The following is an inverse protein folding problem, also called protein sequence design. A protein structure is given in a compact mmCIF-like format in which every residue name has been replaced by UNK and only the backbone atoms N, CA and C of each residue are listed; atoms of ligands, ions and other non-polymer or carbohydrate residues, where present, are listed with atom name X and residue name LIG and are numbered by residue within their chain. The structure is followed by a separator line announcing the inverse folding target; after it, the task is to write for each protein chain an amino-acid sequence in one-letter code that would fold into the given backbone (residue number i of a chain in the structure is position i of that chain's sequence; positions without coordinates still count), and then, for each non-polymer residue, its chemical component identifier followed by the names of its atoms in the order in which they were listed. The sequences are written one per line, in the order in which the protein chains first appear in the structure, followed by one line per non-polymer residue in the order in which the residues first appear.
data_IF_377070406464
#
_entry.id   IF_377070406464
#
_cell.length_a   1.000
_cell.length_b   1.000
_cell.length_c   1.000
_cell.angle_alpha   90.00
_cell.angle_beta   90.00
_cell.angle_gamma   90.00
#
_symmetry.space_group_name_H-M   'P 1'
#
loop_
_entity.id
_entity.type
_entity.pdbx_description
1 polymer ?
#
# COMPACT_ATOMS: atom_id res chain seq x y z
N UNK A 1 65.19 31.80 -1.96
CA UNK A 1 65.02 30.31 -1.95
C UNK A 1 63.68 30.23 -1.19
N UNK A 2 62.82 29.21 -1.21
CA UNK A 2 61.48 29.25 -1.13
C UNK A 2 61.44 28.69 0.29
N UNK A 3 60.04 30.15 1.55
CA UNK A 3 59.94 29.01 2.51
C UNK A 3 58.93 28.41 2.22
N UNK A 4 59.07 27.53 3.17
CA UNK A 4 57.79 26.26 2.95
C UNK A 4 56.79 26.45 3.29
N UNK A 5 55.45 26.32 2.94
CA UNK A 5 54.05 26.15 3.33
C UNK A 5 53.87 25.51 4.24
N UNK A 6 53.27 25.94 5.14
CA UNK A 6 53.14 25.19 6.38
C UNK A 6 51.28 24.62 6.26
N UNK A 7 51.10 23.09 5.77
CA UNK A 7 50.02 22.80 5.40
C UNK A 7 48.94 22.56 6.68
N UNK A 8 48.23 23.81 6.43
CA UNK A 8 47.00 23.66 7.60
C UNK A 8 45.75 22.71 7.63
N UNK A 9 45.64 21.84 7.65
CA UNK A 9 44.71 20.63 7.39
C UNK A 9 43.71 21.51 8.40
N UNK A 10 42.48 21.40 7.24
CA UNK A 10 41.32 22.06 7.74
C UNK A 10 40.33 20.77 8.03
N UNK A 11 40.18 21.25 9.51
CA UNK A 11 39.84 19.69 10.20
C UNK A 11 38.22 19.99 9.63
N UNK A 12 37.71 19.73 8.58
CA UNK A 12 36.48 19.28 8.45
C UNK A 12 35.90 18.94 9.87
N UNK A 13 34.78 19.57 10.38
CA UNK A 13 34.29 19.29 11.39
C UNK A 13 33.14 18.25 10.82
N UNK A 14 33.30 17.03 11.30
CA UNK A 14 31.90 15.71 10.66
C UNK A 14 30.78 16.29 10.51
N UNK A 15 29.74 16.00 10.48
CA UNK A 15 28.70 16.70 10.60
C UNK A 15 28.05 15.93 12.01
N UNK A 16 27.63 16.39 13.09
CA UNK A 16 27.32 15.68 13.88
C UNK A 16 25.71 14.91 13.75
N UNK A 17 26.23 13.46 13.62
CA UNK A 17 24.80 13.05 13.36
C UNK A 17 23.49 12.74 14.47
N UNK A 18 22.59 13.30 14.59
CA UNK A 18 21.73 13.44 15.64
C UNK A 18 21.36 12.17 16.16
N UNK A 19 22.12 11.97 17.28
CA UNK A 19 21.69 10.90 18.06
C UNK A 19 19.87 10.55 18.78
N UNK A 20 18.97 11.14 17.66
CA UNK A 20 17.43 11.12 17.84
C UNK A 20 17.10 10.75 16.94
N UNK A 21 16.47 8.99 16.43
CA UNK A 21 15.99 8.76 15.31
C UNK A 21 14.61 9.71 15.20
N UNK A 22 14.33 10.87 13.90
CA UNK A 22 13.13 11.34 14.09
C UNK A 22 11.94 10.82 13.78
N UNK A 23 11.92 9.28 13.62
CA UNK A 23 11.00 8.51 13.60
C UNK A 23 10.57 7.54 14.65
N UNK A 24 10.89 7.93 15.95
CA UNK A 24 10.30 7.02 17.07
C UNK A 24 9.02 7.00 17.26
N UNK A 25 7.99 7.24 15.48
CA UNK A 25 6.95 7.02 15.64
C UNK A 25 6.39 5.14 16.71
N UNK A 26 5.46 5.67 17.30
CA UNK A 26 4.84 4.66 18.07
C UNK A 26 5.68 4.43 19.68
N UNK A 27 5.19 4.61 20.77
CA UNK A 27 5.82 3.83 21.77
C UNK A 27 5.91 2.54 21.52
N UNK A 28 6.90 1.73 21.09
CA UNK A 28 7.21 0.25 21.11
C UNK A 28 6.37 -0.31 21.92
N UNK A 29 6.50 0.00 23.48
CA UNK A 29 6.30 -0.64 24.76
C UNK A 29 4.84 -0.82 24.75
N UNK A 30 3.92 0.18 23.94
CA UNK A 30 2.30 0.19 23.55
C UNK A 30 2.18 -1.11 22.89
N UNK A 31 3.15 -1.31 21.88
CA UNK A 31 2.60 -2.79 20.78
C UNK A 31 3.41 -3.77 21.49
N UNK A 32 4.58 -3.85 22.51
CA UNK A 32 4.46 -4.98 23.03
C UNK A 32 3.41 -5.20 24.03
N UNK A 33 3.02 -4.64 24.83
CA UNK A 33 2.28 -4.71 25.28
C UNK A 33 0.75 -5.06 25.25
N UNK A 34 0.44 -4.77 24.03
CA UNK A 34 -1.13 -5.20 23.28
C UNK A 34 -0.81 -6.91 22.83
N UNK A 35 0.45 -7.00 22.09
CA UNK A 35 0.50 -8.39 21.46
C UNK A 35 0.57 -9.52 22.31
N UNK A 36 1.49 -8.81 23.27
CA UNK A 36 2.14 -10.26 24.09
C UNK A 36 0.54 -10.28 25.31
N UNK A 37 -0.20 -9.77 25.10
CA UNK A 37 -1.15 -10.00 25.72
C UNK A 37 -1.93 -11.58 25.87
N UNK A 38 -2.23 -12.34 26.75
CA UNK A 38 -2.16 -13.50 27.05
C UNK A 38 -3.70 -13.98 26.15
N UNK A 39 -4.88 -13.61 26.33
CA UNK A 39 -6.29 -14.21 25.94
C UNK A 39 -6.48 -13.36 24.40
N UNK A 40 -6.66 -11.88 24.46
CA UNK A 40 -7.05 -11.44 23.64
C UNK A 40 -6.19 -9.67 23.60
N UNK A 41 -5.80 -9.59 21.67
CA UNK A 41 -5.28 -8.32 21.48
C UNK A 41 -6.82 -7.40 21.77
N UNK A 42 -6.48 -6.55 21.96
CA UNK A 42 -7.22 -5.06 22.52
C UNK A 42 -7.26 -4.31 21.08
N UNK A 43 -8.40 -4.64 19.96
CA UNK A 43 -7.61 -4.10 18.34
C UNK A 43 -8.23 -2.85 18.57
N UNK A 44 -9.44 -2.45 19.73
CA UNK A 44 -9.33 -1.04 19.66
C UNK A 44 -8.56 0.03 20.28
N UNK A 45 -7.56 -0.39 21.34
CA UNK A 45 -5.94 0.33 21.64
C UNK A 45 -5.25 0.17 20.51
N UNK A 46 -5.33 -0.95 19.71
CA UNK A 46 -4.21 -1.46 18.87
C UNK A 46 -4.35 -0.24 17.72
N UNK A 47 -5.92 -0.19 17.22
CA UNK A 47 -6.54 1.33 15.97
C UNK A 47 -5.53 2.45 16.33
N UNK A 48 -6.38 2.87 17.73
CA UNK A 48 -6.06 4.46 18.21
C UNK A 48 -3.98 4.34 18.56
N UNK A 49 -3.43 3.43 18.91
CA UNK A 49 -2.32 3.14 18.81
C UNK A 49 -1.37 3.64 17.67
N UNK A 50 -2.10 2.90 16.23
CA UNK A 50 -1.79 2.84 15.27
C UNK A 50 -1.82 3.66 14.55
N UNK A 51 -2.92 5.07 14.77
CA UNK A 51 -3.05 6.01 14.22
C UNK A 51 -1.96 7.12 14.42
N UNK A 52 -1.47 6.91 15.70
CA UNK A 52 -0.27 7.34 15.92
C UNK A 52 0.91 7.44 15.14
N UNK A 53 1.21 6.19 14.55
CA UNK A 53 2.35 5.23 14.03
C UNK A 53 2.90 4.20 14.62
N UNK A 54 2.97 3.03 13.71
CA UNK A 54 3.46 2.03 14.51
C UNK A 54 5.16 1.76 14.45
N UNK A 55 5.43 1.39 15.48
CA UNK A 55 7.03 1.20 15.70
C UNK A 55 7.40 0.40 14.65
N UNK A 56 8.35 0.11 13.72
CA UNK A 56 8.87 -0.49 12.40
C UNK A 56 8.99 -1.72 12.91
N UNK A 57 9.72 -2.20 14.29
CA UNK A 57 9.54 -3.63 14.97
C UNK A 57 8.47 -4.36 14.62
N UNK A 58 7.39 -3.72 14.80
CA UNK A 58 5.94 -4.48 14.93
C UNK A 58 4.94 -4.56 13.65
N UNK A 59 4.84 -3.47 12.47
CA UNK A 59 4.20 -3.07 11.81
C UNK A 59 3.88 -4.77 10.98
N UNK A 60 4.69 -5.45 10.48
CA UNK A 60 4.34 -6.85 9.88
C UNK A 60 3.34 -7.61 10.76
N UNK A 61 2.84 -7.58 12.15
CA UNK A 61 2.10 -8.47 12.90
C UNK A 61 0.85 -7.22 12.90
N UNK A 62 1.62 -6.20 13.71
CA UNK A 62 0.18 -5.03 14.06
C UNK A 62 -0.78 -5.04 12.91
N UNK A 63 -0.03 -4.82 11.00
CA UNK A 63 -0.57 -4.69 9.72
C UNK A 63 -1.95 -6.00 9.69
N UNK A 64 -1.20 -7.35 9.96
CA UNK A 64 -2.22 -8.36 10.06
C UNK A 64 -3.36 -7.99 11.22
N UNK A 65 -3.52 -7.79 12.33
CA UNK A 65 -4.59 -7.62 12.71
C UNK A 65 -5.10 -6.81 12.60
N UNK A 66 -5.28 -5.58 12.24
CA UNK A 66 -5.78 -4.35 11.75
C UNK A 66 -6.64 -4.76 10.13
N UNK A 67 -6.04 -6.01 9.56
CA UNK A 67 -6.36 -6.44 8.14
C UNK A 67 -7.22 -7.80 8.59
N UNK A 68 -7.62 -7.78 9.68
CA UNK A 68 -8.27 -9.18 10.54
C UNK A 68 -7.71 -10.14 9.74
N UNK A 69 -6.22 -10.41 9.09
CA UNK A 69 -5.69 -11.77 8.44
C UNK A 69 -5.41 -12.49 9.89
N UNK A 70 -4.88 -11.79 11.04
CA UNK A 70 -4.99 -12.22 12.59
C UNK A 70 -6.28 -12.09 13.13
N UNK A 71 -6.43 -13.41 13.92
CA UNK A 71 -7.49 -13.02 14.87
C UNK A 71 -7.44 -13.19 16.23
N UNK A 72 -8.00 -11.39 16.46
CA UNK A 72 -7.60 -11.35 18.16
C UNK A 72 -7.69 -11.92 19.35
N UNK A 73 -8.74 -13.37 19.05
CA UNK A 73 -8.23 -13.89 20.17
C UNK A 73 -7.65 -15.26 20.35
N UNK A 74 -6.71 -15.00 20.76
CA UNK A 74 -5.14 -16.08 21.04
C UNK A 74 -5.38 -17.56 20.92
N UNK A 75 -6.61 -17.58 21.37
CA UNK A 75 -7.27 -19.29 21.88
C UNK A 75 -7.36 -20.45 20.43
N UNK A 76 -7.82 -19.30 19.57
CA UNK A 76 -7.77 -19.73 17.98
C UNK A 76 -7.20 -19.44 16.90
N UNK A 77 -5.97 -18.44 17.45
CA UNK A 77 -5.12 -17.86 16.30
C UNK A 77 -4.14 -18.97 15.83
N UNK A 78 -3.76 -19.78 16.64
CA UNK A 78 -2.99 -21.04 15.98
C UNK A 78 -3.50 -21.80 14.97
N UNK A 79 -4.76 -22.10 15.32
CA UNK A 79 -5.43 -23.50 14.63
C UNK A 79 -5.63 -22.23 13.06
N UNK A 80 -5.87 -20.92 12.99
CA UNK A 80 -6.33 -20.31 11.61
C UNK A 80 -5.18 -20.39 11.27
N UNK A 81 -3.93 -19.71 11.72
CA UNK A 81 -2.54 -19.81 11.54
C UNK A 81 -2.26 -20.88 10.41
N UNK A 82 -2.50 -22.11 10.90
CA UNK A 82 -2.05 -23.40 10.27
C UNK A 82 -3.45 -24.02 9.12
N UNK A 83 -4.03 -23.29 9.08
CA UNK A 83 -5.10 -23.57 8.02
C UNK A 83 -4.08 -22.42 7.03
N UNK A 84 -4.51 -20.96 7.65
CA UNK A 84 -3.98 -20.51 6.49
C UNK A 84 -2.23 -20.99 5.51
N UNK A 85 -1.36 -21.98 6.24
CA UNK A 85 -0.15 -22.16 5.67
C UNK A 85 -0.48 -23.73 4.77
N UNK A 86 -1.28 -24.07 5.71
CA UNK A 86 -1.74 -25.19 4.45
C UNK A 86 -2.50 -24.46 3.04
N UNK A 87 -3.42 -23.75 3.10
CA UNK A 87 -4.06 -23.26 1.97
C UNK A 87 -3.20 -22.20 1.00
N UNK A 88 -2.00 -21.48 1.72
CA UNK A 88 -1.08 -21.00 1.33
C UNK A 88 0.22 -22.02 0.62
N UNK A 89 0.34 -23.03 1.33
CA UNK A 89 1.11 -24.34 0.47
C UNK A 89 0.36 -24.87 -0.67
N UNK A 90 -1.09 -24.80 -0.86
CA UNK A 90 -2.03 -25.57 -1.58
C UNK A 90 -2.02 -24.60 -3.13
N UNK A 91 -1.94 -23.46 -2.61
CA UNK A 91 -2.27 -22.21 -3.94
C UNK A 91 -0.52 -22.70 -4.54
N UNK A 92 0.14 -22.89 -3.84
CA UNK A 92 1.59 -23.01 -4.83
C UNK A 92 1.50 -24.03 -5.95
N UNK A 93 1.03 -25.32 -5.31
CA UNK A 93 1.32 -26.65 -5.82
C UNK A 93 0.56 -27.10 -7.22
N UNK A 94 -0.73 -25.95 -7.29
CA UNK A 94 -1.02 -25.71 -9.15
C UNK A 94 -0.28 -25.21 -9.71
N UNK A 95 0.50 -25.55 -10.57
CA UNK A 95 0.76 -26.50 -11.54
C UNK A 95 1.86 -27.19 -12.08
N UNK A 96 1.87 -27.89 -13.67
CA UNK A 96 0.66 -28.25 -14.24
C UNK A 96 0.86 -29.73 -14.62
N UNK A 97 -0.42 -30.15 -14.94
CA UNK A 97 -1.06 -31.52 -16.02
C UNK A 97 -0.51 -32.96 -15.48
N UNK A 98 -1.49 -34.17 -15.01
CA UNK A 98 -1.89 -34.95 -15.24
C UNK A 98 -0.50 -36.70 -15.73
N UNK A 99 -1.18 -37.35 -14.62
CA UNK A 99 -0.84 -38.84 -14.71
C UNK A 99 -1.85 -39.74 -14.02
N UNK A 100 -2.82 -39.58 -13.68
CA UNK A 100 -4.02 -40.31 -12.75
C UNK A 100 -5.58 -40.16 -12.96
N UNK A 101 -5.87 -38.64 -13.43
CA UNK A 101 -6.63 -38.44 -13.31
C UNK A 101 -8.16 -38.44 -12.62
N UNK A 102 -7.24 -38.33 -11.49
CA UNK A 102 -8.24 -38.20 -10.16
C UNK A 102 -8.56 -37.06 -9.78
N UNK A 103 -9.87 -36.14 -9.62
CA UNK A 103 -9.82 -34.74 -8.35
C UNK A 103 -9.39 -35.07 -7.65
N UNK A 104 -9.61 -33.98 -6.50
CA UNK A 104 -9.11 -34.70 -5.23
C UNK A 104 -10.55 -34.21 -4.69
N UNK A 105 -11.29 -35.09 -3.85
CA UNK A 105 -12.79 -34.45 -3.74
C UNK A 105 -12.37 -33.70 -2.11
N UNK A 106 -12.19 -32.58 -2.13
CA UNK A 106 -12.47 -31.90 -0.98
C UNK A 106 -14.26 -32.52 -0.17
N UNK A 107 -14.12 -32.87 0.93
CA UNK A 107 -14.80 -32.15 1.53
C UNK A 107 -15.91 -31.25 2.01
N UNK A 108 -17.04 -30.89 0.99
CA UNK A 108 -18.14 -29.80 1.27
C UNK A 108 -18.31 -28.96 0.46
N UNK A 109 -17.40 -28.42 -0.27
CA UNK A 109 -17.28 -27.56 -1.05
C UNK A 109 -17.29 -27.58 -2.75
N UNK A 110 -17.59 -26.78 -3.25
CA UNK A 110 -18.12 -27.00 -5.11
C UNK A 110 -15.84 -27.08 -5.24
N UNK A 111 -16.15 -27.81 -6.05
CA UNK A 111 -14.65 -28.30 -6.74
C UNK A 111 -14.32 -26.78 -7.84
N UNK A 112 -12.88 -26.01 -7.49
CA UNK A 112 -12.34 -24.91 -8.05
C UNK A 112 -11.96 -25.87 -9.33
N UNK A 113 -12.99 -25.48 -10.54
CA UNK A 113 -13.03 -25.83 -11.69
C UNK A 113 -11.55 -25.51 -12.32
N UNK A 114 -10.96 -26.46 -13.52
CA UNK A 114 -9.52 -26.00 -14.29
C UNK A 114 -10.36 -25.14 -15.11
N UNK A 115 -9.42 -23.78 -14.46
CA UNK A 115 -9.79 -22.23 -15.85
C UNK A 115 -8.59 -22.60 -16.77
N UNK A 116 -8.92 -23.17 -17.84
CA UNK A 116 -8.45 -23.07 -19.06
C UNK A 116 -7.60 -21.81 -19.23
N UNK A 117 -6.10 -22.24 -19.60
CA UNK A 117 -5.23 -21.27 -19.44
C UNK A 117 -5.34 -20.00 -20.48
N UNK A 118 -6.34 -18.73 -19.95
CA UNK A 118 -6.04 -17.72 -21.46
C UNK A 118 -4.81 -17.54 -21.27
N UNK A 119 -4.13 -17.68 -22.14
CA UNK A 119 -2.53 -17.70 -22.84
C UNK A 119 -1.77 -15.97 -22.78
N UNK A 120 -2.86 -15.62 -22.54
CA UNK A 120 -2.68 -13.72 -23.11
C UNK A 120 -2.71 -13.08 -21.18
N UNK A 121 -3.29 -13.50 -20.31
CA UNK A 121 -3.16 -13.20 -19.00
C UNK A 121 -1.48 -13.83 -18.23
N UNK A 122 -1.59 -14.93 -18.54
CA UNK A 122 -0.48 -15.39 -17.65
C UNK A 122 0.88 -14.74 -18.29
N UNK A 123 0.81 -14.14 -19.58
CA UNK A 123 2.08 -13.28 -20.28
C UNK A 123 2.11 -11.75 -19.18
N UNK A 124 1.44 -11.27 -18.99
CA UNK A 124 1.15 -10.15 -18.23
C UNK A 124 1.63 -10.31 -17.06
N UNK A 125 1.17 -11.24 -16.17
CA UNK A 125 1.85 -11.64 -14.88
C UNK A 125 3.22 -12.13 -15.07
N UNK A 126 3.94 -12.70 -15.95
CA UNK A 126 5.43 -13.10 -16.28
C UNK A 126 6.43 -11.96 -16.83
N UNK A 127 5.46 -10.77 -17.35
CA UNK A 127 6.59 -9.44 -17.76
C UNK A 127 6.48 -8.65 -16.26
N UNK A 128 5.24 -8.86 -15.46
CA UNK A 128 5.35 -8.02 -14.05
C UNK A 128 6.54 -8.60 -13.17
N UNK A 129 6.67 -10.44 -12.91
CA UNK A 129 7.29 -10.79 -12.20
C UNK A 129 8.61 -10.62 -12.96
N UNK A 130 9.27 -10.58 -14.00
CA UNK A 130 10.39 -10.33 -14.83
C UNK A 130 10.72 -8.83 -14.63
N UNK A 131 10.00 -8.07 -14.66
CA UNK A 131 10.10 -6.45 -14.54
C UNK A 131 10.65 -6.17 -12.91
N UNK A 132 9.79 -6.98 -12.24
CA UNK A 132 10.56 -6.80 -10.17
C UNK A 132 11.73 -7.22 -10.47
N UNK A 133 11.86 -8.41 -10.82
CA UNK A 133 13.53 -9.11 -10.70
C UNK A 133 14.26 -8.35 -10.41
N UNK A 134 15.04 -7.00 -11.96
CA UNK A 134 15.39 -5.86 -12.11
C UNK A 134 15.32 -5.27 -11.06
N UNK A 135 14.75 -5.07 -10.37
CA UNK A 135 14.68 -3.79 -9.29
C UNK A 135 15.87 -4.20 -8.04
N UNK A 136 16.27 -2.76 -8.11
CA UNK A 136 17.65 -3.15 -6.85
C UNK A 136 17.20 -3.52 -5.67
N UNK A 137 16.34 -3.77 -4.94
CA UNK A 137 15.63 -4.39 -3.95
C UNK A 137 15.65 -5.64 -4.01
N UNK A 138 15.68 -6.43 -5.09
CA UNK A 138 15.45 -7.83 -5.81
C UNK A 138 16.62 -8.29 -6.25
N UNK A 139 17.54 -7.53 -6.99
CA UNK A 139 18.48 -7.82 -7.45
C UNK A 139 20.02 -8.20 -7.16
N UNK A 140 20.02 -8.24 -5.96
CA UNK A 140 21.06 -8.63 -5.03
C UNK A 140 20.60 -9.86 -4.20
N UNK A 141 19.21 -9.88 -4.07
CA UNK A 141 19.34 -11.16 -2.83
C UNK A 141 18.59 -12.30 -3.23
N UNK A 142 18.52 -13.35 -3.29
CA UNK A 142 18.27 -14.55 -3.96
C UNK A 142 16.92 -14.95 -2.85
N UNK A 143 17.17 -14.57 -1.84
CA UNK A 143 16.06 -14.79 -0.49
C UNK A 143 15.01 -13.74 -1.21
N UNK A 144 15.22 -12.62 -1.18
CA UNK A 144 14.20 -11.51 -1.78
C UNK A 144 13.38 -11.69 -2.84
N UNK A 145 14.33 -12.24 -3.96
CA UNK A 145 13.66 -12.93 -5.47
C UNK A 145 12.58 -13.92 -4.76
N UNK A 146 13.31 -14.94 -4.08
CA UNK A 146 12.37 -15.96 -4.03
C UNK A 146 11.10 -15.53 -3.45
N UNK A 147 10.89 -14.54 -2.19
CA UNK A 147 10.21 -14.63 -1.28
C UNK A 147 8.83 -13.47 -2.49
N UNK A 148 9.36 -12.74 -3.17
CA UNK A 148 8.70 -11.77 -4.42
C UNK A 148 8.22 -13.01 -4.81
N UNK A 149 8.91 -13.70 -5.87
CA UNK A 149 8.43 -14.69 -6.79
C UNK A 149 6.74 -15.68 -6.07
N UNK A 150 7.55 -16.21 -4.44
CA UNK A 150 6.22 -17.19 -4.16
C UNK A 150 4.99 -16.18 -3.68
N UNK A 151 5.20 -14.71 -3.72
CA UNK A 151 3.79 -14.11 -3.12
C UNK A 151 3.20 -13.59 -4.43
N UNK A 152 3.76 -13.17 -5.58
CA UNK A 152 3.33 -13.23 -6.76
C UNK A 152 2.85 -14.32 -7.93
N UNK A 153 3.25 -15.41 -7.52
CA UNK A 153 2.88 -16.79 -8.07
C UNK A 153 1.45 -16.81 -7.51
N UNK A 154 1.36 -17.18 -5.82
CA UNK A 154 0.44 -17.20 -5.21
C UNK A 154 -1.21 -16.02 -5.40
N UNK A 155 -0.80 -15.05 -5.84
CA UNK A 155 -1.80 -13.79 -6.60
C UNK A 155 -2.03 -14.09 -7.60
N UNK A 156 -1.24 -14.70 -8.37
CA UNK A 156 -1.56 -15.37 -10.17
C UNK A 156 -2.65 -16.27 -10.14
N UNK A 157 -2.20 -17.01 -9.04
CA UNK A 157 -2.85 -18.44 -9.15
C UNK A 157 -4.54 -17.96 -8.67
N UNK A 158 -4.85 -16.77 -7.55
CA UNK A 158 -6.46 -16.33 -7.23
C UNK A 158 -6.45 -15.60 -8.49
N UNK A 159 -5.73 -14.39 -8.97
CA UNK A 159 -6.50 -13.66 -10.29
C UNK A 159 -5.81 -14.28 -11.32
N UNK A 160 -6.01 -15.21 -11.91
CA UNK A 160 -5.25 -15.53 -13.12
C UNK A 160 -5.65 -14.80 -14.33
N UNK A 161 -6.93 -14.11 -14.43
CA UNK A 161 -7.61 -13.57 -15.17
C UNK A 161 -7.85 -12.02 -15.38
N UNK A 162 -6.85 -11.58 -14.34
CA UNK A 162 -6.46 -10.18 -14.09
C UNK A 162 -6.39 -9.28 -15.43
N UNK A 163 -6.53 -8.24 -15.33
CA UNK A 163 -5.47 -7.01 -16.24
C UNK A 163 -4.27 -6.94 -15.96
N UNK A 164 -3.67 -5.84 -16.84
CA UNK A 164 -2.33 -5.41 -16.69
C UNK A 164 -2.17 -4.45 -15.32
N UNK A 165 -3.39 -3.08 -15.24
CA UNK A 165 -4.07 -2.95 -14.80
C UNK A 165 -4.16 -3.58 -13.28
N UNK A 166 -5.06 -4.09 -13.24
CA UNK A 166 -4.54 -4.88 -11.80
C UNK A 166 -3.50 -5.54 -11.40
N UNK A 167 -3.18 -6.54 -12.15
CA UNK A 167 -1.87 -7.34 -12.31
C UNK A 167 -0.52 -5.82 -11.36
N UNK A 168 -0.43 -4.74 -12.26
CA UNK A 168 0.33 -3.82 -11.92
C UNK A 168 -0.15 -2.99 -10.30
N UNK A 169 -1.23 -2.62 -10.00
CA UNK A 169 -1.85 -2.84 -8.54
C UNK A 169 -1.54 -3.45 -7.72
N UNK A 170 -1.47 -5.32 -8.22
CA UNK A 170 -1.30 -5.91 -6.76
C UNK A 170 0.43 -5.97 -6.49
N UNK A 171 1.30 -5.69 -7.61
CA UNK A 171 2.69 -5.59 -7.43
C UNK A 171 2.78 -4.20 -6.47
N UNK A 172 2.15 -3.23 -7.00
CA UNK A 172 2.17 -2.00 -5.81
C UNK A 172 2.14 -2.39 -4.77
N UNK A 173 0.96 -2.86 -4.02
CA UNK A 173 0.67 -3.04 -2.79
C UNK A 173 1.51 -4.42 -2.22
N UNK A 174 2.51 -5.24 -2.72
CA UNK A 174 3.07 -6.04 -2.59
C UNK A 174 4.58 -5.25 -1.66
N UNK A 175 4.76 -4.49 -2.65
CA UNK A 175 6.04 -3.68 -2.16
C UNK A 175 6.61 -4.09 -0.82
N UNK A 176 5.78 -2.55 -0.53
CA UNK A 176 6.25 -2.53 1.35
C UNK A 176 5.88 -3.22 1.97
N UNK A 177 5.79 -4.75 1.89
CA UNK A 177 5.32 -5.70 2.50
C UNK A 177 6.93 -6.31 2.93
N UNK A 178 7.36 -6.02 2.01
CA UNK A 178 9.15 -6.11 1.86
C UNK A 178 10.24 -5.27 2.93
N UNK A 179 9.90 -4.02 3.23
CA UNK A 179 10.51 -3.65 3.96
C UNK A 179 9.88 -3.78 5.50
N UNK A 180 8.85 -4.08 6.10
CA UNK A 180 8.47 -4.63 7.16
C UNK A 180 8.70 -6.41 7.05
N UNK A 181 9.22 -6.98 6.65
CA UNK A 181 10.19 -8.03 6.28
C UNK A 181 8.95 -8.50 6.76
N UNK A 182 7.47 -8.39 6.14
CA UNK A 182 6.61 -9.70 5.91
C UNK A 182 6.86 -11.01 5.71
N UNK A 183 6.44 -12.13 6.10
CA UNK A 183 6.70 -13.33 5.23
C UNK A 183 6.10 -13.47 3.78
N UNK A 184 6.22 -14.22 2.44
CA UNK A 184 5.33 -14.23 1.96
C UNK A 184 3.71 -14.58 2.15
N UNK A 185 3.52 -15.76 2.90
CA UNK A 185 2.16 -15.76 3.48
C UNK A 185 1.46 -14.71 3.84
N UNK A 186 1.77 -14.14 5.17
CA UNK A 186 1.36 -13.06 5.17
C UNK A 186 1.31 -11.86 4.37
N UNK A 187 2.48 -11.22 3.51
CA UNK A 187 2.01 -10.32 2.29
C UNK A 187 0.90 -10.96 1.53
N UNK A 188 0.91 -12.24 1.07
CA UNK A 188 -0.14 -12.54 0.22
C UNK A 188 -1.99 -12.62 0.81
N UNK A 189 -1.64 -12.89 2.13
CA UNK A 189 -3.07 -12.43 3.15
C UNK A 189 -3.40 -11.04 3.22
N UNK A 190 -2.16 -10.35 3.13
CA UNK A 190 -2.60 -8.56 3.53
C UNK A 190 -2.77 -8.48 2.04
N UNK A 191 -2.09 -8.56 1.01
CA UNK A 191 -2.69 -7.53 0.15
C UNK A 191 -3.85 -8.22 -0.49
N UNK A 192 -4.03 -9.67 -0.26
CA UNK A 192 -5.40 -10.17 -0.85
C UNK A 192 -6.20 -9.28 -0.25
N UNK A 193 -6.33 -9.23 1.10
CA UNK A 193 -7.43 -8.39 1.91
C UNK A 193 -7.45 -6.69 1.36
N UNK A 194 -6.32 -6.06 1.35
CA UNK A 194 -6.45 -4.55 0.95
C UNK A 194 -7.33 -5.02 -0.50
N UNK A 195 -6.81 -5.53 -1.42
CA UNK A 195 -7.10 -5.88 -3.03
C UNK A 195 -8.66 -6.19 -3.39
N UNK A 196 -9.41 -7.21 -2.00
CA UNK A 196 -10.42 -7.14 -1.83
C UNK A 196 -10.92 -6.39 -1.49
N UNK A 197 -10.71 -5.62 -0.94
CA UNK A 197 -11.34 -4.49 -0.14
C UNK A 197 -11.18 -3.59 -0.89
N UNK A 198 -10.44 -3.21 -1.93
CA UNK A 198 -10.58 -2.29 -3.28
C UNK A 198 -11.74 -2.35 -4.36
N UNK A 199 -11.73 -4.07 -4.69
CA UNK A 199 -12.65 -4.28 -4.75
C UNK A 199 -14.36 -4.41 -4.83
N UNK A 200 -14.54 -4.02 -3.55
CA UNK A 200 -15.61 -4.41 -3.16
C UNK A 200 -16.26 -3.54 -2.11
N UNK A 201 -17.50 -3.20 -2.37
CA UNK A 201 -18.38 -2.69 -0.97
C UNK A 201 -18.54 -0.80 -1.70
N UNK A 202 -18.22 -0.67 -2.95
CA UNK A 202 -18.32 0.35 -3.77
C UNK A 202 -16.77 1.32 -3.91
N UNK A 203 -15.63 0.73 -3.49
CA UNK A 203 -14.34 0.86 -3.53
C UNK A 203 -14.07 0.81 -5.20
N UNK A 204 -12.66 2.10 -5.02
CA UNK A 204 -12.70 2.20 -6.60
C UNK A 204 -12.20 1.11 -7.63
N UNK A 205 -11.76 -0.29 -7.34
CA UNK A 205 -11.94 -1.15 -7.95
C UNK A 205 -12.83 -1.86 -8.54
N UNK A 206 -14.14 -1.96 -7.51
CA UNK A 206 -15.14 -3.03 -8.01
C UNK A 206 -15.38 -2.92 -9.56
N UNK A 207 -15.70 -1.99 -10.05
CA UNK A 207 -16.21 -1.76 -11.51
C UNK A 207 -16.28 -0.17 -11.98
N UNK A 208 -16.17 -0.28 -13.34
CA UNK A 208 -16.07 1.48 -14.07
C UNK A 208 -16.93 2.30 -13.24
N UNK A 209 -18.33 1.84 -12.85
CA UNK A 209 -18.89 3.49 -12.61
C UNK A 209 -18.82 3.73 -10.81
N UNK A 210 -18.46 2.44 -10.30
CA UNK A 210 -17.52 2.78 -8.97
C UNK A 210 -16.74 3.76 -9.18
N UNK A 211 -15.45 3.15 -9.84
CA UNK A 211 -14.38 4.48 -10.41
C UNK A 211 -14.57 5.71 -10.95
N UNK A 212 -15.38 6.36 -11.80
CA UNK A 212 -15.91 6.99 -11.93
C UNK A 212 -16.40 7.88 -10.75
N UNK A 213 -17.54 7.37 -10.12
CA UNK A 213 -17.54 8.27 -9.26
C UNK A 213 -16.57 8.58 -8.08
N UNK A 214 -15.88 7.24 -7.68
CA UNK A 214 -14.54 8.06 -7.23
C UNK A 214 -13.75 9.43 -7.64
N UNK A 215 -13.33 9.17 -8.93
CA UNK A 215 -12.98 10.03 -9.78
C UNK A 215 -13.97 11.27 -9.85
N UNK A 216 -14.86 11.47 -9.86
CA UNK A 216 -15.67 12.71 -9.81
C UNK A 216 -16.15 13.47 -8.67
N UNK A 217 -15.65 12.68 -7.14
CA UNK A 217 -15.81 13.04 -6.09
C UNK A 217 -15.30 14.22 -5.73
N UNK A 218 -13.39 13.18 -6.26
CA UNK A 218 -12.37 13.86 -6.17
C UNK A 218 -11.93 15.07 -6.82
N UNK A 219 -12.53 15.43 -8.02
CA UNK A 219 -11.98 16.44 -9.16
C UNK A 219 -13.22 17.58 -8.92
N UNK A 220 -14.23 17.36 -8.23
CA UNK A 220 -15.52 17.98 -7.05
C UNK A 220 -14.62 18.75 -6.16
N UNK A 221 -14.07 17.89 -4.79
CA UNK A 221 -13.19 18.28 -4.11
C UNK A 221 -11.88 19.04 -4.52
N UNK A 222 -11.27 18.76 -5.34
CA UNK A 222 -10.03 19.38 -5.96
C UNK A 222 -10.57 20.97 -6.25
N UNK A 223 -11.09 20.62 -7.28
CA UNK A 223 -11.83 21.98 -7.60
C UNK A 223 -12.39 23.11 -6.65
N UNK A 224 -12.95 22.65 -5.81
CA UNK A 224 -13.64 23.40 -4.67
C UNK A 224 -12.64 24.02 -3.45
N UNK A 225 -11.60 23.02 -2.76
CA UNK A 225 -10.73 23.14 -2.04
C UNK A 225 -9.01 23.67 -2.46
N UNK A 226 -9.11 23.40 -3.79
CA UNK A 226 -7.91 24.33 -4.52
C UNK A 226 -7.95 24.33 -6.22
N UNK A 227 -8.94 25.47 -6.32
CA UNK A 227 -9.24 26.20 -7.57
C UNK A 227 -8.01 26.37 -8.60
N UNK A 228 -7.13 27.15 -7.66
CA UNK A 228 -6.21 27.64 -8.56
C UNK A 228 -5.25 26.37 -9.32
N UNK A 229 -4.78 25.80 -9.10
CA UNK A 229 -4.28 24.29 -9.37
C UNK A 229 -5.22 23.23 -10.20
N UNK A 230 -6.13 23.29 -9.55
CA UNK A 230 -7.26 22.52 -10.77
C UNK A 230 -7.40 23.48 -12.57
N UNK A 231 -7.17 24.94 -12.26
CA UNK A 231 -7.28 25.98 -13.36
C UNK A 231 -6.03 25.69 -13.88
N UNK A 232 -4.87 25.56 -13.13
CA UNK A 232 -3.92 25.01 -13.93
C UNK A 232 -4.04 23.96 -14.28
N UNK A 233 -4.27 22.87 -14.35
CA UNK A 233 -4.53 21.76 -14.86
C UNK A 233 -5.40 21.38 -15.94
N UNK A 234 -6.15 22.44 -15.73
CA UNK A 234 -7.50 22.46 -16.87
C UNK A 234 -6.84 23.16 -18.07
N UNK A 235 -6.26 24.09 -17.84
CA UNK A 235 -5.40 25.13 -19.01
C UNK A 235 -4.35 24.34 -19.35
N UNK A 236 -3.52 23.58 -18.80
CA UNK A 236 -2.51 22.41 -19.33
C UNK A 236 -3.13 21.49 -19.94
N UNK A 237 -4.27 21.25 -20.59
CA UNK A 237 -4.74 20.42 -20.87
C UNK A 237 -4.74 18.36 -20.42
N UNK A 238 -4.50 19.04 -19.01
CA UNK A 238 -4.42 17.51 -18.03
C UNK A 238 -5.91 16.88 -17.84
N UNK A 239 -5.60 15.62 -18.52
CA UNK A 239 -7.42 14.75 -17.71
C UNK A 239 -7.27 14.44 -16.72
N UNK A 240 -8.37 13.66 -16.28
CA UNK A 240 -8.61 13.18 -14.93
C UNK A 240 -7.77 12.00 -14.77
N UNK A 241 -8.38 11.04 -16.33
CA UNK A 241 -7.86 9.63 -16.71
C UNK A 241 -5.86 9.49 -17.06
N UNK A 242 -5.36 10.67 -16.84
CA UNK A 242 -4.07 10.71 -16.88
C UNK A 242 -3.04 10.00 -15.41
N UNK A 243 -3.87 10.83 -13.95
CA UNK A 243 -3.57 11.23 -13.06
C UNK A 243 -4.33 10.40 -11.98
N UNK A 244 -5.72 10.73 -11.79
CA UNK A 244 -6.32 10.43 -10.86
C UNK A 244 -5.88 8.86 -10.46
N UNK A 245 -7.02 7.80 -11.67
CA UNK A 245 -7.27 6.35 -11.03
C UNK A 245 -6.40 5.72 -10.46
N UNK A 246 -4.82 6.00 -11.36
CA UNK A 246 -3.72 5.68 -10.80
C UNK A 246 -3.24 6.08 -9.11
N UNK A 247 -3.48 7.25 -8.57
CA UNK A 247 -3.32 7.67 -7.35
C UNK A 247 -4.31 6.97 -6.41
N UNK A 248 -5.67 7.06 -6.41
CA UNK A 248 -6.99 6.38 -5.60
C UNK A 248 -7.15 4.97 -5.95
N UNK A 249 -6.04 4.44 -6.64
CA UNK A 249 -5.85 2.55 -6.44
C UNK A 249 -4.64 1.95 -5.91
N UNK A 250 -3.52 2.90 -5.77
CA UNK A 250 -2.65 2.04 -5.74
C UNK A 250 -2.44 2.74 -3.90
N UNK A 251 -3.25 3.29 -3.73
CA UNK A 251 -3.26 3.68 -2.18
C UNK A 251 -1.96 4.50 -1.78
N UNK A 252 -1.27 5.11 -2.88
CA UNK A 252 -0.08 5.90 -2.69
C UNK A 252 1.38 4.94 -3.23
N UNK A 253 0.84 3.46 -3.32
CA UNK A 253 1.82 2.69 -3.37
C UNK A 253 3.15 3.14 -4.27
N UNK A 254 2.86 3.47 -5.30
CA UNK A 254 3.82 3.84 -6.23
C UNK A 254 3.85 5.47 -6.39
N UNK A 255 3.81 6.38 -5.66
CA UNK A 255 3.90 7.91 -5.85
C UNK A 255 4.72 7.96 -4.43
N UNK A 256 4.84 7.70 -3.18
CA UNK A 256 5.47 7.86 -2.20
C UNK A 256 6.54 7.52 -1.95
N UNK A 257 7.68 7.93 -1.21
CA UNK A 257 8.70 7.41 -0.44
C UNK A 257 8.15 6.53 0.23
N UNK A 258 8.95 4.51 0.49
CA UNK A 258 8.49 4.11 1.36
C UNK A 258 7.82 4.53 2.83
N UNK A 259 9.13 4.86 3.84
CA UNK A 259 8.60 5.37 4.70
C UNK A 259 7.73 6.47 5.26
N UNK A 260 7.29 7.25 4.22
CA UNK A 260 6.43 8.35 4.32
C UNK A 260 4.82 7.02 4.08
N UNK A 261 5.10 6.49 3.20
CA UNK A 261 4.04 5.62 2.57
C UNK A 261 3.24 4.73 3.80
N UNK A 262 4.88 4.05 4.42
CA UNK A 262 4.30 3.11 5.79
C UNK A 262 3.81 3.89 6.70
N UNK A 263 3.84 5.55 6.86
CA UNK A 263 3.20 5.69 8.22
C UNK A 263 2.14 6.42 7.72
N UNK A 264 1.31 6.70 6.10
CA UNK A 264 0.14 6.88 6.21
C UNK A 264 -0.33 5.65 6.07
N UNK A 265 -0.01 4.44 5.74
CA UNK A 265 -0.36 2.93 6.09
C UNK A 265 -0.80 3.13 7.69
N UNK A 266 0.06 2.85 8.12
CA UNK A 266 -0.54 2.89 10.01
C UNK A 266 -1.70 2.87 10.17
N UNK A 267 -1.77 4.68 9.46
CA UNK A 267 -3.21 5.28 9.47
C UNK A 267 -4.38 4.36 8.78
N UNK A 268 -4.51 4.16 7.50
CA UNK A 268 -4.86 3.61 6.62
C UNK A 268 -5.55 1.96 6.66
N UNK A 269 -4.77 1.68 7.58
CA UNK A 269 -5.47 0.00 8.17
C UNK A 269 -6.27 -0.66 9.18
N UNK A 270 -6.31 1.37 10.14
CA UNK A 270 -6.96 1.05 11.18
C UNK A 270 -8.18 0.83 10.80
N UNK A 271 -9.01 1.59 10.25
CA UNK A 271 -10.23 1.86 10.00
C UNK A 271 -11.42 0.45 9.22
N UNK A 272 -10.11 0.13 8.15
CA UNK A 272 -11.40 -1.05 6.85
C UNK A 272 -11.59 -2.48 7.53
N UNK A 273 -11.62 -2.62 8.80
CA UNK A 273 -12.13 -3.76 9.49
C UNK A 273 -12.79 -3.17 10.37
N UNK A 274 -13.51 -1.96 10.28
CA UNK A 274 -15.17 -1.47 10.32
C UNK A 274 -15.82 -1.05 9.51
N UNK A 275 -15.11 -0.38 8.51
CA UNK A 275 -15.61 0.86 7.63
C UNK A 275 -16.01 -0.26 6.23
N UNK A 276 -14.98 -1.15 5.83
CA UNK A 276 -14.52 -1.97 4.64
C UNK A 276 -13.95 -0.67 3.59
N UNK A 277 -13.31 0.31 3.55
CA UNK A 277 -13.34 1.32 2.88
C UNK A 277 -11.97 2.23 3.51
N UNK A 278 -11.55 2.49 2.44
CA UNK A 278 -10.34 3.72 2.98
C UNK A 278 -10.39 4.93 3.11
N UNK A 279 -11.70 5.30 3.33
CA UNK A 279 -12.45 6.44 3.57
C UNK A 279 -11.53 7.81 3.75
N UNK A 280 -10.39 7.93 4.14
CA UNK A 280 -9.56 9.15 4.33
C UNK A 280 -8.82 8.97 3.18
N UNK A 281 -8.64 7.92 2.16
CA UNK A 281 -7.70 7.99 1.31
C UNK A 281 -7.63 9.69 0.24
N UNK A 282 -9.03 9.47 -0.44
CA UNK A 282 -8.85 11.10 -1.18
C UNK A 282 -8.64 12.28 -0.45
N UNK A 283 -8.64 12.27 0.63
CA UNK A 283 -8.22 13.53 1.82
C UNK A 283 -6.92 13.47 1.92
N UNK A 284 -6.43 12.56 2.02
CA UNK A 284 -4.94 12.48 1.95
C UNK A 284 -4.28 12.39 0.08
N UNK A 285 -4.80 12.47 -0.48
CA UNK A 285 -4.81 12.90 -2.24
C UNK A 285 -4.35 14.67 -2.22
N UNK A 286 -5.46 15.00 -1.85
CA UNK A 286 -6.15 16.76 -1.49
C UNK A 286 -5.09 16.65 -0.90
N UNK A 287 -4.31 16.49 0.13
CA UNK A 287 -3.52 17.51 1.18
C UNK A 287 -2.61 17.31 0.62
N UNK A 288 -1.56 16.28 0.06
CA UNK A 288 -0.56 16.59 -1.05
C UNK A 288 -0.27 17.25 -1.83
N UNK A 289 -1.85 17.47 -2.79
CA UNK A 289 -1.87 18.47 -3.94
C UNK A 289 -1.58 19.56 -3.33
N UNK A 290 -2.29 20.15 -2.14
CA UNK A 290 -2.24 21.60 -1.76
C UNK A 290 -0.58 21.67 -1.27
N UNK A 291 0.24 20.74 -1.02
CA UNK A 291 1.34 20.97 0.12
C UNK A 291 2.39 21.03 -1.26
N UNK A 292 1.82 20.11 -2.88
CA UNK A 292 2.52 20.91 -3.94
C UNK A 292 2.04 21.88 -4.55
N UNK A 293 1.13 22.96 -4.70
CA UNK A 293 0.60 23.61 -5.37
C UNK A 293 1.56 24.49 -5.58
N UNK A 294 2.32 25.43 -4.83
CA UNK A 294 3.40 26.49 -5.10
C UNK A 294 4.37 25.61 -6.24
N UNK A 295 4.76 24.21 -6.05
CA UNK A 295 5.56 24.03 -7.36
C UNK A 295 5.06 23.55 -8.31
N UNK A 296 3.51 23.36 -8.34
CA UNK A 296 2.65 22.51 -9.63
C UNK A 296 2.36 23.93 -10.88
N UNK A 297 2.07 24.99 -9.67
CA UNK A 297 1.66 26.16 -10.54
C UNK A 297 2.72 26.62 -11.73
N UNK A 298 3.86 26.79 -11.74
CA UNK A 298 4.49 27.09 -13.10
C UNK A 298 4.97 25.97 -13.89
N UNK A 299 4.50 24.42 -13.56
CA UNK A 299 4.97 23.42 -14.38
C UNK A 299 3.69 23.56 -15.27
N UNK A 300 4.54 23.24 -16.50
CA UNK A 300 3.59 22.36 -17.89
C UNK A 300 2.85 21.22 -17.84
N UNK A 301 2.12 20.67 -18.16
CA UNK A 301 1.25 19.44 -18.29
C UNK A 301 2.55 18.19 -18.14
N UNK A 302 3.51 17.97 -18.87
CA UNK A 302 4.64 16.93 -19.19
C UNK A 302 5.30 16.87 -17.19
N UNK A 303 6.13 17.73 -16.65
CA UNK A 303 6.15 18.23 -16.17
C UNK A 303 5.09 18.18 -14.34
N UNK A 304 4.08 18.25 -14.54
CA UNK A 304 3.10 18.18 -13.45
C UNK A 304 2.97 16.47 -13.46
N UNK A 305 2.62 15.63 -14.49
CA UNK A 305 2.32 14.52 -14.53
C UNK A 305 3.55 13.63 -13.96
N UNK A 306 4.61 14.44 -14.32
CA UNK A 306 6.36 13.30 -13.78
C UNK A 306 6.29 13.95 -12.27
N UNK A 307 5.97 15.09 -11.65
CA UNK A 307 6.16 15.13 -10.19
C UNK A 307 4.94 14.75 -9.33
N UNK A 308 3.72 13.98 -10.08
CA UNK A 308 2.50 13.60 -9.56
C UNK A 308 3.10 12.32 -9.50
N UNK A 309 3.57 11.48 -10.44
CA UNK A 309 4.48 10.06 -10.12
C UNK A 309 5.63 9.90 -9.27
N UNK A 310 6.41 10.57 -8.88
CA UNK A 310 7.73 11.20 -8.54
C UNK A 310 7.42 12.10 -7.10
N UNK A 311 6.63 11.62 -6.54
CA UNK A 311 6.32 13.07 -5.19
C UNK A 311 7.45 12.75 -4.40
N UNK A 312 8.33 14.10 -3.64
CA UNK A 312 9.22 14.41 -3.27
C UNK A 312 8.76 13.88 -1.71
N UNK A 313 9.91 13.78 -1.01
CA UNK A 313 9.34 13.49 0.59
C UNK A 313 8.29 14.14 1.27
N UNK A 314 7.90 13.78 2.11
CA UNK A 314 7.18 14.05 2.83
C UNK A 314 6.45 14.56 4.02
N UNK A 315 6.20 15.62 4.88
CA UNK A 315 5.76 15.40 6.49
C UNK A 315 4.65 14.41 6.62
N UNK A 316 4.60 13.38 6.60
CA UNK A 316 3.33 12.39 6.47
C UNK A 316 2.59 12.60 7.75
N UNK A 317 2.49 12.82 8.59
CA UNK A 317 1.48 13.77 9.95
C UNK A 317 1.21 14.50 9.38
N UNK A 318 1.93 15.94 9.19
CA UNK A 318 1.41 17.02 9.02
C UNK A 318 0.30 16.90 7.77
N UNK A 319 0.43 15.96 6.58
CA UNK A 319 -0.31 15.50 5.44
C UNK A 319 -1.46 14.77 6.11
N UNK A 320 -1.95 13.97 7.36
CA UNK A 320 -2.43 13.23 7.93
C UNK A 320 -3.82 14.03 8.78
N UNK A 321 -3.01 15.35 9.10
CA UNK A 321 -3.65 16.20 9.88
C UNK A 321 -4.51 16.92 9.47
N UNK A 322 -3.65 17.61 8.39
CA UNK A 322 -4.35 18.04 6.87
C UNK A 322 -5.60 17.49 6.07
N UNK A 323 -5.24 16.44 6.18
CA UNK A 323 -6.31 15.31 5.62
C UNK A 323 -7.77 15.18 6.23
N UNK A 324 -7.36 15.07 7.76
CA UNK A 324 -8.66 14.78 8.69
C UNK A 324 -9.49 16.20 8.57
N UNK A 325 -8.68 17.32 8.43
CA UNK A 325 -9.44 18.73 8.56
C UNK A 325 -9.96 19.42 7.55
N UNK A 326 -9.45 18.66 5.70
CA UNK A 326 -9.75 18.74 4.99
C UNK A 326 -11.30 17.98 5.12
N UNK A 327 -11.38 16.19 5.29
CA UNK A 327 -12.45 16.21 5.72
C UNK A 327 -13.52 16.42 6.60
N UNK A 328 -13.32 16.77 7.62
CA UNK A 328 -14.59 17.30 8.55
C UNK A 328 -14.68 18.34 7.85
N UNK A 329 -14.16 19.31 7.03
CA UNK A 329 -14.81 20.39 6.29
C UNK A 329 -15.63 20.28 5.19
N UNK A 330 -15.09 18.97 4.33
CA UNK A 330 -16.18 18.48 3.53
C UNK A 330 -17.49 18.43 3.76
N UNK A 331 -17.73 17.02 5.10
CA UNK A 331 -18.42 16.91 5.69
C UNK A 331 -19.72 17.68 6.31
N UNK A 332 -19.29 18.47 7.21
CA UNK A 332 -19.85 19.93 7.59
C UNK A 332 -20.36 21.17 6.17
N UNK A 333 -19.58 20.75 5.39
CA UNK A 333 -20.36 21.62 3.88
C UNK A 333 -20.85 20.80 2.82
N UNK A 334 -21.37 19.90 3.59
CA UNK A 334 -22.53 18.62 2.62
C UNK A 334 -22.10 18.64 1.01
N UNK A 335 -20.32 18.59 1.15
CA UNK A 335 -20.04 18.27 -0.31
C UNK A 335 -20.15 16.83 -0.64
N UNK A 336 -20.00 15.91 0.72
CA UNK A 336 -20.05 14.58 0.37
C UNK A 336 -20.83 13.99 1.59
N UNK A 337 -21.94 13.14 0.73
CA UNK A 337 -22.53 12.68 1.83
C UNK A 337 -22.03 11.18 2.53
N UNK A 338 -22.30 10.90 4.05
CA UNK A 338 -21.75 10.11 4.94
C UNK A 338 -22.30 8.42 4.17
#
# INVERSE_FOLDING_TARGET
MIPSASSAVLRVKSPQIPTQDPFSGGDARIFEELLDAEAAVDLARLREASRLGVHPRYRGMVYRYLLCVTLTDKSSEMSVERAQERDFELLRCAAPYTQAGRLIKGTGGKPLAPYLYSSMSGAAWKRAISAMQHRAAFSHSPESRRWLDTVLESLQAIYSDASEEAIFILVQLVLPFKAIKSSAKDTFYCVNTIYHLLTHHGNPLQDEDCLQQHCGNFMMLFHTLNGMLYRHFFTEGITTLEWVPRLLCTLLADRLHLEDLLRIWDYYLTDPGETLTFSLHPFVCLALLSNLTEDLVDCDKREILYRLEHMPRINAEAVLQKAISIREDAYTRGLLFS
#
